data_IF_272340823655
#
_entry.id   IF_272340823655
#
_cell.length_a   1.000
_cell.length_b   1.000
_cell.length_c   1.000
_cell.angle_alpha   90.00
_cell.angle_beta   90.00
_cell.angle_gamma   90.00
#
_symmetry.space_group_name_H-M   'P 1'
#
loop_
_entity.id
_entity.type
_entity.pdbx_description
1 polymer ?
#
# COMPACT_ATOMS: atom_id res chain seq x y z
N UNK A 1 5.49 -4.78 -14.22
CA UNK A 1 4.21 -5.55 -13.21
C UNK A 1 4.18 -4.24 -12.44
N UNK A 2 3.50 -4.08 -11.49
CA UNK A 2 4.08 -2.67 -10.28
C UNK A 2 2.92 -4.13 -8.90
N UNK A 3 4.23 -3.96 -8.14
CA UNK A 3 4.21 -4.61 -6.87
C UNK A 3 3.63 -3.35 -6.00
N UNK A 4 2.21 -4.19 -4.57
CA UNK A 4 2.20 -2.94 -3.75
C UNK A 4 2.52 -3.89 -2.55
N UNK A 5 3.22 -3.54 -1.92
CA UNK A 5 3.86 -4.07 -0.61
C UNK A 5 3.54 -2.86 0.75
N UNK A 6 3.16 -3.71 1.41
CA UNK A 6 2.82 -3.13 2.87
C UNK A 6 3.58 -3.14 3.74
N UNK A 7 3.40 -2.19 4.79
CA UNK A 7 4.72 -1.71 5.63
C UNK A 7 3.79 -0.79 6.86
N UNK A 8 4.40 -0.77 7.91
CA UNK A 8 3.97 -0.10 9.49
C UNK A 8 4.63 1.27 8.76
N UNK A 9 3.88 2.27 9.13
CA UNK A 9 4.56 3.59 9.49
C UNK A 9 5.69 3.60 9.90
N UNK A 10 6.68 2.98 10.97
CA UNK A 10 7.87 2.83 11.02
C UNK A 10 8.59 1.85 10.17
N UNK A 11 7.94 1.74 8.88
CA UNK A 11 8.94 1.06 8.12
C UNK A 11 8.65 -0.75 8.29
N UNK A 12 8.04 -1.19 9.23
CA UNK A 12 8.60 -2.78 9.06
C UNK A 12 7.22 -3.50 8.16
N UNK A 13 7.58 -4.21 7.32
CA UNK A 13 6.75 -5.24 6.74
C UNK A 13 5.76 -5.81 7.14
N UNK A 14 4.29 -5.66 6.50
CA UNK A 14 3.32 -6.42 7.35
C UNK A 14 3.24 -7.71 6.69
N UNK A 15 3.68 -9.18 7.25
CA UNK A 15 3.50 -10.27 7.44
C UNK A 15 1.67 -10.71 7.37
N UNK A 16 0.24 -10.84 6.38
CA UNK A 16 -0.51 -10.99 6.48
C UNK A 16 -1.41 -10.56 5.52
N UNK A 17 -0.69 -9.21 5.34
CA UNK A 17 -1.76 -8.59 3.92
C UNK A 17 -1.64 -9.39 2.61
N UNK A 18 -2.21 -8.90 1.63
CA UNK A 18 -1.74 -9.62 0.53
C UNK A 18 -1.36 -8.91 -0.09
N UNK A 19 -0.08 -9.19 -1.28
CA UNK A 19 0.38 -8.37 -2.11
C UNK A 19 -0.73 -7.40 -3.18
N UNK A 20 -0.37 -6.67 -3.53
CA UNK A 20 -1.32 -6.32 -4.62
C UNK A 20 -0.09 -6.01 -5.82
N UNK A 21 -1.07 -6.60 -7.24
CA UNK A 21 -0.88 -6.32 -8.42
C UNK A 21 -1.11 -5.78 -9.03
N UNK A 22 -0.54 -4.83 -10.15
CA UNK A 22 -1.23 -3.83 -11.26
C UNK A 22 -0.34 -4.16 -12.33
N UNK A 23 -1.22 -3.53 -13.28
CA UNK A 23 -0.67 -3.62 -14.87
C UNK A 23 1.09 -2.50 -14.68
N UNK A 24 0.52 -1.40 -14.45
CA UNK A 24 1.61 -0.15 -14.63
C UNK A 24 1.21 0.47 -13.63
N UNK A 25 2.16 1.86 -13.57
CA UNK A 25 2.06 2.67 -12.20
C UNK A 25 0.94 3.92 -12.32
N UNK A 26 0.55 3.80 -13.37
CA UNK A 26 -0.75 5.09 -13.25
C UNK A 26 -2.16 4.25 -12.68
N UNK A 27 -2.06 2.82 -13.23
CA UNK A 27 -3.10 1.76 -12.75
C UNK A 27 -3.27 1.73 -11.40
N UNK A 28 -1.89 1.24 -11.27
CA UNK A 28 -1.72 1.13 -9.41
C UNK A 28 -2.13 2.35 -8.68
N UNK A 29 -1.83 3.66 -8.76
CA UNK A 29 -2.20 4.41 -8.37
C UNK A 29 -3.42 5.07 -7.95
N UNK A 30 -4.09 5.18 -9.42
CA UNK A 30 -6.02 4.68 -9.64
C UNK A 30 -6.62 4.04 -9.08
N UNK A 31 -6.37 2.83 -8.81
CA UNK A 31 -7.01 2.23 -7.91
C UNK A 31 -6.83 1.88 -6.41
N UNK A 32 -5.72 2.36 -6.28
CA UNK A 32 -5.30 2.74 -4.42
C UNK A 32 -6.05 3.65 -4.50
N UNK A 33 -6.01 4.71 -4.92
CA UNK A 33 -6.99 6.16 -4.65
C UNK A 33 -8.32 6.16 -4.68
N UNK A 34 -8.62 4.97 -5.51
CA UNK A 34 -10.37 4.83 -5.36
C UNK A 34 -10.74 3.87 -4.17
N UNK A 35 -9.76 2.81 -4.32
CA UNK A 35 -9.92 1.95 -2.83
C UNK A 35 -9.92 2.67 -1.83
N UNK A 36 -8.64 3.42 -1.29
CA UNK A 36 -8.17 3.66 -0.32
C UNK A 36 -8.49 5.24 0.12
N UNK A 37 -8.38 5.43 1.21
CA UNK A 37 -8.11 7.27 1.43
C UNK A 37 -6.66 7.16 1.53
N UNK A 38 -5.82 7.78 0.73
CA UNK A 38 -4.61 7.61 0.78
C UNK A 38 -3.54 9.23 0.63
N UNK A 39 -2.42 9.54 0.90
CA UNK A 39 -1.48 10.67 0.47
C UNK A 39 -0.16 10.23 -0.11
N UNK A 40 0.31 10.26 -1.53
CA UNK A 40 1.68 10.06 -1.87
C UNK A 40 2.74 10.99 -1.06
N UNK A 41 3.67 9.98 -0.49
CA UNK A 41 4.77 10.80 0.51
C UNK A 41 5.42 11.26 -0.17
N UNK A 42 6.26 9.96 -1.07
CA UNK A 42 7.34 10.53 -2.09
C UNK A 42 7.39 9.58 -3.38
N UNK A 43 7.74 9.49 -4.17
CA UNK A 43 8.49 9.21 -5.21
C UNK A 43 9.44 8.91 -5.89
N UNK A 44 9.84 8.20 -6.60
CA UNK A 44 11.13 8.17 -7.80
C UNK A 44 10.27 7.63 -9.08
N UNK A 45 10.03 9.37 -10.06
CA UNK A 45 9.97 8.30 -11.17
C UNK A 45 10.85 7.43 -12.42
N UNK A 46 12.09 8.15 -12.13
CA UNK A 46 13.57 7.28 -12.35
C UNK A 46 13.44 5.96 -12.23
N UNK A 47 13.51 5.28 -10.47
CA UNK A 47 13.31 4.24 -10.31
C UNK A 47 12.14 3.05 -10.38
N UNK A 48 10.99 4.12 -10.61
CA UNK A 48 9.89 3.65 -11.00
C UNK A 48 9.49 3.29 -9.66
N UNK A 49 9.22 3.65 -8.65
CA UNK A 49 8.52 3.50 -7.25
C UNK A 49 7.63 5.01 -6.91
N UNK A 50 6.75 4.46 -5.86
CA UNK A 50 5.82 5.59 -5.31
C UNK A 50 5.61 4.89 -3.76
N UNK A 51 5.81 5.63 -2.67
CA UNK A 51 5.70 5.46 -1.47
C UNK A 51 3.94 6.20 -1.44
N UNK A 52 3.14 5.36 -0.53
CA UNK A 52 1.87 5.97 -0.08
C UNK A 52 1.76 6.04 1.48
N UNK A 53 1.44 6.53 1.69
CA UNK A 53 0.41 6.52 3.45
C UNK A 53 -1.06 6.55 2.94
N UNK A 54 -1.52 5.10 3.47
CA UNK A 54 -2.98 4.55 2.92
C UNK A 54 -3.81 4.09 4.45
N UNK A 55 -4.86 5.01 4.35
CA UNK A 55 -5.99 4.26 5.80
C UNK A 55 -6.47 2.92 5.06
N UNK A 56 -6.26 1.82 5.66
CA UNK A 56 -6.63 0.72 5.67
C UNK A 56 -7.51 0.08 6.24
N UNK A 57 -8.29 -0.63 6.38
CA UNK A 57 -8.81 -1.48 7.23
C UNK A 57 -8.07 -2.62 7.15
N UNK A 58 -7.22 -3.37 8.13
CA UNK A 58 -6.03 -4.66 8.51
C UNK A 58 -7.00 -5.18 9.63
N UNK A 59 -7.26 -6.40 9.71
CA UNK A 59 -7.25 -7.55 10.47
C UNK A 59 -6.26 -7.49 11.32
N UNK A 60 -6.82 -7.63 12.72
CA UNK A 60 -6.12 -8.06 14.17
C UNK A 60 -6.10 -9.65 14.58
N UNK A 61 -5.40 -9.61 14.89
CA UNK A 61 -5.13 -11.89 15.49
C UNK A 61 -5.96 -12.04 14.36
N UNK A 62 -6.84 -12.90 14.52
CA UNK A 62 -7.15 -14.62 13.96
C UNK A 62 -7.69 -13.77 12.51
N UNK A 63 -7.87 -12.70 12.30
CA UNK A 63 -8.98 -12.11 11.33
C UNK A 63 -10.03 -11.58 11.74
N UNK A 64 -10.50 -12.17 12.84
CA UNK A 64 -11.97 -11.87 13.18
C UNK A 64 -11.90 -10.22 13.76
N UNK A 65 -10.90 -9.54 14.03
CA UNK A 65 -11.24 -8.31 14.41
C UNK A 65 -10.85 -7.35 13.52
N UNK A 66 -10.94 -6.79 12.95
CA UNK A 66 -10.43 -5.42 11.44
C UNK A 66 -10.68 -4.12 12.22
N UNK A 67 -9.15 -3.24 12.08
CA UNK A 67 -9.35 -1.89 12.70
C UNK A 67 -8.70 -1.14 11.47
N UNK A 68 -9.30 0.40 11.24
CA UNK A 68 -8.85 1.21 10.63
C UNK A 68 -7.32 1.72 11.35
N UNK A 69 -6.57 1.21 10.05
CA UNK A 69 -4.93 1.90 10.53
C UNK A 69 -4.31 2.72 8.91
N UNK A 70 -3.91 3.69 9.64
CA UNK A 70 -2.74 4.03 9.29
C UNK A 70 -1.21 3.19 8.39
N UNK A 71 -1.44 3.30 7.50
CA UNK A 71 -0.23 2.06 6.75
C UNK A 71 0.85 3.07 5.66
N UNK A 72 1.71 2.28 5.40
CA UNK A 72 2.67 2.51 4.37
C UNK A 72 2.39 1.82 3.03
N UNK A 73 2.42 2.14 1.80
CA UNK A 73 2.38 1.15 0.48
C UNK A 73 3.52 1.53 0.01
N UNK A 74 4.02 0.85 -0.25
CA UNK A 74 4.93 0.87 -1.80
C UNK A 74 5.12 0.35 -2.84
N UNK A 75 4.54 1.06 -3.83
CA UNK A 75 4.67 0.77 -4.88
C UNK A 75 5.47 0.85 -6.00
N UNK A 76 6.34 -0.85 -6.38
CA UNK A 76 7.02 -0.85 -7.61
C UNK A 76 7.16 -1.45 -8.04
N UNK A 77 8.01 -1.15 -9.51
CA UNK A 77 8.57 -2.00 -10.99
C UNK A 77 8.87 -3.31 -10.87
#
# INVERSE_FOLDING_TARGET
MVTGSWYTVDGKNIEGLSELKFSDMANALSEVEASYECIVLEESERLGWSLLQVKAVVPIKDGTVKRKSTLRLLLSH
#
